data_IF_785046510263
#
_entry.id   IF_785046510263
#
_cell.length_a   1.000
_cell.length_b   1.000
_cell.length_c   1.000
_cell.angle_alpha   90.00
_cell.angle_beta   90.00
_cell.angle_gamma   90.00
#
_symmetry.space_group_name_H-M   'P 1'
#
loop_
_entity.id
_entity.type
_entity.pdbx_description
1 polymer ?
#
# COMPACT_ATOMS: atom_id res chain seq x y z
N UNK A 1 -5.90 -17.59 -1.79
CA UNK A 1 -6.59 -16.18 -2.36
C UNK A 1 -6.78 -16.47 -4.14
N UNK A 2 -7.66 -15.92 -4.19
CA UNK A 2 -7.57 -16.13 -5.99
C UNK A 2 -6.96 -14.86 -6.74
N UNK A 3 -7.17 -13.89 -6.65
CA UNK A 3 -6.13 -12.82 -6.40
C UNK A 3 -5.67 -11.57 -5.09
N UNK A 4 -4.64 -11.35 -5.62
CA UNK A 4 -3.93 -10.52 -4.78
C UNK A 4 -3.83 -8.89 -5.27
N UNK A 5 -3.75 -8.13 -4.95
CA UNK A 5 -3.55 -6.74 -5.45
C UNK A 5 -2.75 -6.09 -3.86
N UNK A 6 -1.28 -5.18 -4.77
CA UNK A 6 -0.31 -4.51 -3.57
C UNK A 6 -0.69 -3.26 -4.59
N UNK A 7 -0.61 -2.40 -3.68
CA UNK A 7 -0.60 -0.67 -4.35
C UNK A 7 0.18 -0.45 -3.47
N UNK A 8 1.01 0.33 -3.69
CA UNK A 8 2.32 1.17 -3.24
C UNK A 8 1.85 3.08 -3.76
N UNK A 9 1.35 3.76 -2.76
CA UNK A 9 1.03 5.01 -2.97
C UNK A 9 2.48 6.31 -2.39
N UNK A 10 2.81 6.72 -3.61
CA UNK A 10 3.60 7.75 -3.20
C UNK A 10 5.08 7.10 -3.01
N UNK A 11 5.21 6.37 -3.78
CA UNK A 11 7.05 5.52 -3.36
C UNK A 11 7.90 6.67 -3.33
N UNK A 12 8.99 7.10 -2.31
CA UNK A 12 9.94 7.88 -2.44
C UNK A 12 10.90 7.36 -3.54
N UNK A 13 11.48 8.30 -4.15
CA UNK A 13 12.36 8.45 -5.50
C UNK A 13 13.80 8.57 -4.96
N UNK A 14 14.05 7.45 -4.49
CA UNK A 14 15.21 7.34 -4.09
C UNK A 14 16.09 6.19 -5.06
N UNK A 15 17.44 6.73 -5.31
CA UNK A 15 18.75 6.27 -5.97
C UNK A 15 18.73 5.01 -6.20
N UNK A 16 17.98 4.18 -4.95
CA UNK A 16 18.56 2.73 -5.10
C UNK A 16 17.45 2.05 -5.77
N UNK A 17 16.38 2.54 -5.60
CA UNK A 17 14.32 2.09 -5.37
C UNK A 17 13.76 2.36 -6.79
N UNK A 18 13.92 1.98 -7.93
CA UNK A 18 13.09 2.96 -9.06
C UNK A 18 11.51 2.67 -8.30
N UNK A 19 10.59 4.01 -8.64
CA UNK A 19 9.56 4.21 -8.54
C UNK A 19 8.63 2.57 -8.70
N UNK A 20 9.28 2.08 -10.18
CA UNK A 20 8.27 1.16 -10.92
C UNK A 20 8.85 -0.73 -10.20
N UNK A 21 10.10 -0.44 -9.11
CA UNK A 21 10.29 -1.44 -8.52
C UNK A 21 8.97 -1.30 -7.18
N UNK A 22 9.25 -0.59 -6.76
CA UNK A 22 8.12 -0.61 -5.25
C UNK A 22 7.06 -1.56 -5.41
N UNK A 23 7.45 -2.18 -4.36
CA UNK A 23 6.54 -4.20 -4.28
C UNK A 23 6.65 -5.17 -4.72
N UNK A 24 8.06 -5.02 -5.70
CA UNK A 24 8.49 -6.38 -5.95
C UNK A 24 9.15 -7.47 -5.50
N UNK A 25 9.51 -6.95 -4.31
CA UNK A 25 9.97 -7.88 -3.48
C UNK A 25 8.79 -8.81 -2.45
N UNK A 26 7.48 -8.01 -2.23
CA UNK A 26 6.59 -9.00 -1.11
C UNK A 26 5.88 -9.31 -2.33
N UNK A 27 5.43 -8.73 -3.58
CA UNK A 27 5.27 -9.42 -4.88
C UNK A 27 5.62 -10.65 -5.12
N UNK A 28 6.87 -10.95 -5.24
CA UNK A 28 7.85 -12.23 -5.22
C UNK A 28 7.51 -12.92 -4.38
N UNK A 29 7.89 -12.45 -3.19
CA UNK A 29 7.30 -13.46 -1.84
C UNK A 29 6.20 -13.91 -1.83
N UNK A 30 5.02 -13.54 -1.82
CA UNK A 30 3.72 -13.91 -2.10
C UNK A 30 3.35 -15.09 -3.35
N UNK A 31 3.96 -14.57 -4.60
CA UNK A 31 3.84 -15.10 -5.69
C UNK A 31 4.66 -16.49 -5.68
N UNK A 32 5.71 -16.57 -4.74
CA UNK A 32 6.56 -18.04 -4.05
C UNK A 32 5.29 -18.78 -3.38
N UNK A 33 4.42 -18.26 -2.39
CA UNK A 33 3.29 -18.88 -1.93
C UNK A 33 2.43 -19.56 -2.46
N UNK A 34 2.08 -19.55 -3.74
CA UNK A 34 0.87 -19.43 -4.88
C UNK A 34 -0.05 -18.72 -5.09
N UNK A 35 0.17 -16.82 -4.48
CA UNK A 35 -0.89 -16.19 -4.89
C UNK A 35 -0.88 -15.59 -6.24
N UNK A 36 -1.66 -15.19 -6.62
CA UNK A 36 -1.57 -14.22 -7.83
C UNK A 36 -1.64 -13.11 -7.48
N UNK A 37 -0.29 -12.37 -7.93
CA UNK A 37 -0.10 -10.97 -7.86
C UNK A 37 -0.15 -10.33 -8.41
N UNK A 38 -1.16 -9.18 -8.46
CA UNK A 38 -0.94 -7.81 -9.31
C UNK A 38 -0.27 -6.84 -8.58
N UNK A 39 0.90 -5.86 -8.62
CA UNK A 39 1.55 -4.78 -8.59
C UNK A 39 1.04 -3.31 -8.96
N UNK A 40 0.31 -2.54 -8.22
CA UNK A 40 -0.05 -0.93 -9.09
C UNK A 40 0.46 0.28 -8.10
N UNK A 41 2.14 0.85 -8.75
CA UNK A 41 2.36 2.13 -8.38
C UNK A 41 1.20 3.27 -8.55
N UNK A 42 0.56 4.04 -7.31
CA UNK A 42 -0.20 5.30 -7.55
C UNK A 42 0.41 6.34 -7.13
N UNK A 43 0.38 7.53 -7.27
CA UNK A 43 0.50 8.91 -7.12
C UNK A 43 -0.58 9.50 -6.39
N UNK A 44 -0.76 10.13 -5.57
CA UNK A 44 -2.09 10.57 -4.74
C UNK A 44 -2.47 11.68 -5.49
N UNK A 45 -1.57 12.71 -6.19
CA UNK A 45 -1.74 13.78 -6.67
C UNK A 45 -2.34 14.69 -5.84
N UNK A 46 -2.16 15.27 -4.61
CA UNK A 46 -2.88 15.68 -3.48
C UNK A 46 -4.38 14.83 -2.73
N UNK A 47 -4.57 13.78 -3.04
CA UNK A 47 -5.84 13.25 -2.19
C UNK A 47 -5.28 12.89 -1.31
N UNK A 48 -6.03 11.88 -0.27
CA UNK A 48 -5.58 11.47 1.18
C UNK A 48 -5.25 10.13 0.33
N UNK A 49 -4.31 9.95 1.17
CA UNK A 49 -3.79 8.01 1.29
C UNK A 49 -5.17 7.13 1.96
N UNK A 50 -6.07 7.92 2.56
CA UNK A 50 -7.21 7.22 3.49
C UNK A 50 -8.45 6.96 2.29
N UNK A 51 -8.75 8.04 1.44
CA UNK A 51 -9.38 8.36 0.27
C UNK A 51 -9.13 7.22 -0.83
N UNK A 52 -7.33 7.50 -1.15
CA UNK A 52 -7.19 5.96 -2.63
C UNK A 52 -7.61 4.92 -1.98
N UNK A 53 -7.08 4.24 -0.59
CA UNK A 53 -7.18 2.83 -0.03
C UNK A 53 -8.75 2.88 -0.26
N UNK A 54 -10.07 3.39 0.23
CA UNK A 54 -11.15 3.32 0.57
C UNK A 54 -11.57 3.11 -1.25
N UNK A 55 -11.26 4.28 -1.67
CA UNK A 55 -11.84 3.65 -3.13
C UNK A 55 -11.44 2.70 -4.13
N UNK A 56 -9.92 1.70 -3.97
CA UNK A 56 -9.39 0.77 -3.91
C UNK A 56 -9.92 -0.31 -3.78
N UNK A 57 -10.41 -0.57 -2.24
CA UNK A 57 -11.23 -1.42 -1.67
C UNK A 57 -12.78 -1.39 -1.89
N UNK A 58 -13.26 -0.66 -2.76
CA UNK A 58 -14.46 -0.47 -3.02
C UNK A 58 -14.60 -1.05 -4.71
N UNK A 59 -13.52 -0.76 -5.49
CA UNK A 59 -13.30 -1.05 -6.90
C UNK A 59 -12.70 -2.71 -7.15
N UNK A 60 -11.98 -2.76 -6.25
CA UNK A 60 -11.67 -4.15 -5.99
C UNK A 60 -12.51 -4.90 -5.74
N UNK A 61 -13.22 -4.71 -4.70
CA UNK A 61 -14.35 -5.93 -4.27
C UNK A 61 -13.57 -6.48 -3.32
N UNK A 62 -12.33 -6.59 -2.59
CA UNK A 62 -11.39 -6.97 -1.76
C UNK A 62 -12.50 -7.76 -0.40
N UNK A 63 -12.48 -8.62 -0.23
CA UNK A 63 -12.72 -9.42 1.02
C UNK A 63 -11.68 -8.94 2.34
N UNK A 64 -10.63 -8.85 2.09
CA UNK A 64 -9.47 -8.34 3.16
C UNK A 64 -7.98 -7.50 2.47
N UNK A 65 -8.40 -6.54 3.53
CA UNK A 65 -7.68 -5.35 3.59
C UNK A 65 -6.21 -6.01 4.00
N UNK A 66 -5.23 -5.69 3.65
CA UNK A 66 -3.71 -5.82 4.88
C UNK A 66 -2.81 -4.57 4.75
N UNK A 67 -2.38 -3.84 5.73
CA UNK A 67 -1.74 -3.08 5.37
C UNK A 67 -0.46 -3.50 6.06
N UNK A 68 1.03 -2.93 5.29
CA UNK A 68 1.84 -3.72 5.60
C UNK A 68 2.47 -2.73 6.80
N UNK A 69 3.33 -3.22 7.91
CA UNK A 69 3.81 -2.24 9.00
C UNK A 69 5.27 -2.22 8.69
N UNK A 70 5.48 -1.24 7.74
CA UNK A 70 7.36 -0.87 7.79
C UNK A 70 7.16 0.69 7.72
N UNK A 71 7.45 1.01 8.66
CA UNK A 71 7.90 2.65 9.20
C UNK A 71 8.22 3.90 7.81
N UNK A 72 7.50 4.78 7.89
CA UNK A 72 8.15 5.94 7.73
C UNK A 72 7.22 7.31 9.14
N UNK A 73 7.91 6.98 10.18
CA UNK A 73 6.65 8.07 11.27
C UNK A 73 5.69 8.03 11.49
N UNK A 74 4.62 7.62 10.65
CA UNK A 74 3.22 7.81 11.14
C UNK A 74 1.94 7.46 12.03
N UNK A 75 2.47 6.40 12.04
CA UNK A 75 1.84 5.05 13.62
C UNK A 75 2.48 6.44 14.94
N UNK A 76 3.59 7.09 14.98
CA UNK A 76 3.69 7.77 16.57
C UNK A 76 2.52 8.48 16.16
N UNK A 77 2.37 9.51 15.16
CA UNK A 77 1.13 10.71 15.61
C UNK A 77 -0.26 9.95 16.02
N UNK A 78 -1.03 8.78 15.05
CA UNK A 78 -1.92 7.66 15.78
C UNK A 78 -1.71 8.15 16.81
N UNK A 79 -0.78 7.13 17.66
CA UNK A 79 -0.87 6.53 19.29
C UNK A 79 -0.60 7.17 20.10
N UNK A 80 0.24 9.07 20.04
CA UNK A 80 0.27 9.63 21.00
C UNK A 80 -0.92 11.13 21.15
N UNK A 81 -2.03 10.77 20.54
CA UNK A 81 -2.81 11.84 20.80
C UNK A 81 -2.72 13.22 20.04
N UNK A 82 -3.59 14.06 19.90
CA UNK A 82 -5.16 14.02 20.25
C UNK A 82 -5.55 15.73 20.29
N UNK A 83 -6.31 15.72 19.53
CA UNK A 83 -7.67 16.62 19.82
C UNK A 83 -8.77 16.92 18.53
N UNK A 84 -9.82 16.40 19.52
CA UNK A 84 -11.47 16.82 19.02
C UNK A 84 -11.52 17.94 17.69
N UNK A 85 -11.95 16.65 17.03
CA UNK A 85 -13.60 16.74 16.55
C UNK A 85 -13.98 16.11 15.63
#
# INVERSE_FOLDING_TARGET
>A
AEKTDIIVIDPPDTLDEAPETAGAEIAASLSRHGATVSVSVLRSGGASVDDIIQTRVAESGADLLVLGAYSHSWLRQLLFGGVTR
#
